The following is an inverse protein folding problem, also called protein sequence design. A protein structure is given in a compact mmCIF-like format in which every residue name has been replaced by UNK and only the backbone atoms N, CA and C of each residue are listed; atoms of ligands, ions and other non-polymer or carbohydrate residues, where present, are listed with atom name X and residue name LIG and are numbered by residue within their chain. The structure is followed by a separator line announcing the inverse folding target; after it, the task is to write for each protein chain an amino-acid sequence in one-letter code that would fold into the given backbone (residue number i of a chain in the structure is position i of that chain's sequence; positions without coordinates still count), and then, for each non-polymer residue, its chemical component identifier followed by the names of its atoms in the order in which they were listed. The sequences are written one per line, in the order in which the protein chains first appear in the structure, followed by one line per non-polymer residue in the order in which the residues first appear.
data_IF_772107855100
#
_entry.id   IF_772107855100
#
_cell.length_a   1.000
_cell.length_b   1.000
_cell.length_c   1.000
_cell.angle_alpha   90.00
_cell.angle_beta   90.00
_cell.angle_gamma   90.00
#
_symmetry.space_group_name_H-M   'P 1'
#
loop_
_entity.id
_entity.type
_entity.pdbx_description
1 polymer ?
#
# COMPACT_ATOMS: atom_id res chain seq x y z
N UNK A 1 -27.69 -35.73 17.23
CA UNK A 1 -26.50 -35.64 17.16
C UNK A 1 -25.42 -36.33 15.88
N UNK A 2 -25.14 -35.41 14.68
CA UNK A 2 -24.05 -35.42 13.71
C UNK A 2 -23.81 -34.12 13.26
N UNK A 3 -22.61 -34.39 12.33
CA UNK A 3 -21.95 -34.96 12.28
C UNK A 3 -20.39 -34.30 12.47
N UNK A 4 -19.17 -35.34 12.44
CA UNK A 4 -18.30 -35.37 11.47
C UNK A 4 -17.32 -33.83 11.64
N UNK A 5 -15.79 -34.29 12.53
CA UNK A 5 -14.40 -33.76 12.06
C UNK A 5 -13.83 -34.08 10.65
N UNK A 6 -14.11 -32.91 10.08
CA UNK A 6 -13.29 -32.76 9.38
C UNK A 6 -11.87 -31.98 8.83
N UNK A 7 -10.45 -32.88 8.69
CA UNK A 7 -9.07 -32.81 8.58
C UNK A 7 -8.74 -31.74 7.86
N UNK A 8 -7.53 -30.95 7.90
CA UNK A 8 -6.87 -29.89 7.08
C UNK A 8 -6.77 -30.01 5.99
N UNK A 9 -6.70 -29.26 4.83
CA UNK A 9 -5.43 -29.66 4.15
C UNK A 9 -5.06 -28.63 4.17
N UNK A 10 -3.15 -29.20 4.48
CA UNK A 10 -1.95 -28.51 4.60
C UNK A 10 -1.81 -27.92 2.59
N UNK A 11 -2.28 -26.74 2.15
CA UNK A 11 -1.63 -26.58 0.77
C UNK A 11 -0.58 -25.45 0.66
N UNK A 12 0.57 -26.40 0.93
CA UNK A 12 1.84 -25.48 0.53
C UNK A 12 1.94 -24.79 -1.48
N UNK A 13 1.94 -23.91 -0.55
CA UNK A 13 1.93 -22.91 -2.49
C UNK A 13 3.71 -22.27 -2.12
N UNK A 14 4.43 -23.62 -2.62
CA UNK A 14 5.90 -23.26 -3.17
C UNK A 14 5.89 -22.49 -4.30
N UNK A 15 5.64 -20.81 -4.60
CA UNK A 15 5.69 -20.27 -5.49
C UNK A 15 7.18 -20.01 -5.94
N UNK A 16 7.60 -20.74 -6.75
CA UNK A 16 8.98 -20.60 -7.38
C UNK A 16 9.26 -18.97 -8.18
N UNK A 17 10.38 -18.06 -7.16
CA UNK A 17 10.57 -17.16 -7.96
C UNK A 17 11.29 -17.18 -9.02
N UNK A 18 10.82 -17.16 -10.42
CA UNK A 18 11.62 -16.74 -11.22
C UNK A 18 12.01 -15.26 -11.29
N UNK A 19 13.10 -15.54 -11.35
CA UNK A 19 14.16 -14.07 -11.35
C UNK A 19 14.27 -14.20 -13.17
N UNK A 20 13.38 -12.99 -13.83
CA UNK A 20 13.46 -11.93 -15.03
C UNK A 20 14.64 -11.66 -15.32
N UNK A 21 15.78 -12.16 -15.81
CA UNK A 21 17.08 -11.14 -16.35
C UNK A 21 16.67 -10.21 -17.35
N UNK A 22 16.58 -9.15 -16.77
CA UNK A 22 16.35 -7.73 -17.16
C UNK A 22 17.46 -7.70 -18.46
N UNK A 23 17.77 -7.58 -19.51
CA UNK A 23 18.83 -7.60 -20.52
C UNK A 23 18.93 -6.02 -20.26
N UNK A 24 19.96 -5.63 -19.83
CA UNK A 24 20.80 -4.24 -20.58
C UNK A 24 21.50 -4.94 -21.83
N UNK A 25 20.55 -4.54 -23.13
CA UNK A 25 21.27 -4.11 -24.41
C UNK A 25 21.91 -2.82 -24.59
N UNK A 26 22.98 -3.04 -24.32
CA UNK A 26 24.06 -1.61 -24.11
C UNK A 26 24.36 -1.32 -25.59
N UNK A 27 23.90 -0.35 -26.27
CA UNK A 27 24.23 0.15 -27.94
C UNK A 27 25.19 0.69 -27.85
N UNK A 28 26.21 0.13 -28.06
CA UNK A 28 27.69 0.83 -28.26
C UNK A 28 27.39 1.72 -29.64
N UNK A 29 27.75 3.04 -29.70
CA UNK A 29 27.55 3.95 -30.53
C UNK A 29 29.60 3.90 -30.73
N UNK A 30 29.34 2.92 -32.19
CA UNK A 30 30.97 3.44 -32.90
C UNK A 30 30.72 4.45 -33.57
N UNK A 31 31.57 5.53 -33.68
CA UNK A 31 31.87 6.47 -34.15
C UNK A 31 32.47 6.03 -35.28
N UNK A 32 32.32 5.40 -36.61
CA UNK A 32 33.26 5.65 -37.58
C UNK A 32 33.43 6.64 -38.41
N UNK A 33 34.05 7.56 -38.07
CA UNK A 33 34.19 8.65 -38.81
C UNK A 33 35.27 8.12 -40.44
N UNK A 34 34.30 8.09 -41.55
CA UNK A 34 34.68 7.86 -42.76
C UNK A 34 35.08 8.98 -43.07
N UNK A 35 36.13 9.58 -43.37
CA UNK A 35 36.94 10.68 -43.84
C UNK A 35 37.69 10.37 -45.57
N UNK A 36 36.46 10.52 -46.57
CA UNK A 36 37.60 9.73 -47.52
C UNK A 36 37.34 11.11 -48.46
N UNK A 37 38.54 11.82 -48.68
CA UNK A 37 38.60 13.18 -49.44
C UNK A 37 40.21 13.53 -50.17
N UNK A 38 40.15 12.88 -51.12
CA UNK A 38 41.93 12.91 -52.06
C UNK A 38 42.30 14.35 -52.09
N UNK A 39 43.41 14.88 -52.16
CA UNK A 39 43.56 16.17 -53.34
C UNK A 39 44.69 15.92 -53.43
N UNK A 40 45.04 16.41 -54.98
CA UNK A 40 46.31 16.31 -55.83
C UNK A 40 47.50 17.24 -55.33
N UNK A 41 48.70 17.15 -55.99
CA UNK A 41 49.62 18.10 -56.23
C UNK A 41 50.31 17.37 -57.32
N UNK A 42 50.10 17.91 -58.57
CA UNK A 42 51.04 17.50 -59.57
C UNK A 42 52.77 17.82 -59.41
N UNK A 43 53.39 16.87 -60.35
CA UNK A 43 54.68 17.45 -60.83
C UNK A 43 54.56 17.24 -62.36
N UNK A 44 55.17 17.76 -63.15
CA UNK A 44 55.39 18.26 -64.19
C UNK A 44 55.84 17.40 -65.60
N UNK A 45 55.78 16.21 -66.65
CA UNK A 45 55.98 15.73 -67.85
C UNK A 45 55.09 16.21 -68.97
N UNK A 46 54.92 16.60 -70.04
CA UNK A 46 54.86 16.43 -71.41
C UNK A 46 54.83 15.05 -71.67
N UNK A 47 53.47 14.57 -71.88
CA UNK A 47 53.06 13.34 -72.70
C UNK A 47 51.82 13.82 -73.66
N UNK A 48 52.54 13.33 -74.95
CA UNK A 48 51.43 13.95 -76.63
C UNK A 48 51.02 13.04 -76.44
N UNK A 49 49.45 12.66 -76.13
CA UNK A 49 48.37 12.25 -76.50
C UNK A 49 47.37 12.51 -77.35
N UNK A 50 47.51 11.99 -78.60
CA UNK A 50 46.93 12.40 -79.98
C UNK A 50 45.42 12.20 -79.30
N UNK A 51 44.60 13.61 -78.85
CA UNK A 51 43.17 12.84 -79.03
C UNK A 51 42.23 11.95 -80.12
N UNK A 52 42.04 11.31 -80.97
CA UNK A 52 41.50 10.60 -81.51
C UNK A 52 40.05 10.81 -81.36
N UNK A 53 39.75 11.61 -81.61
CA UNK A 53 38.43 12.12 -81.85
C UNK A 53 37.56 11.25 -83.05
N UNK A 54 36.94 10.06 -82.41
CA UNK A 54 36.54 9.46 -83.28
C UNK A 54 34.69 9.53 -82.67
N UNK A 55 33.98 9.98 -84.41
CA UNK A 55 32.80 10.05 -84.41
C UNK A 55 32.14 8.74 -84.35
N UNK A 56 31.55 8.79 -83.41
CA UNK A 56 30.10 8.04 -83.32
C UNK A 56 28.96 8.80 -83.06
N UNK A 57 28.24 9.21 -83.80
CA UNK A 57 26.66 9.06 -84.12
C UNK A 57 25.81 8.36 -83.77
N UNK A 58 24.59 8.46 -83.44
CA UNK A 58 24.02 7.54 -83.02
C UNK A 58 24.00 6.60 -82.11
N UNK A 59 23.55 6.92 -80.70
CA UNK A 59 22.30 6.68 -80.58
C UNK A 59 21.61 7.66 -78.83
N UNK A 60 21.04 8.64 -79.28
CA UNK A 60 20.52 9.56 -77.91
C UNK A 60 19.23 8.67 -78.39
N UNK A 61 18.95 7.68 -77.68
CA UNK A 61 18.32 6.68 -76.64
C UNK A 61 17.80 8.63 -75.96
N UNK A 62 16.57 9.45 -76.51
CA UNK A 62 16.16 10.32 -75.87
C UNK A 62 14.77 9.83 -75.07
N UNK A 63 15.76 9.26 -73.73
CA UNK A 63 14.61 8.98 -72.55
C UNK A 63 13.33 9.88 -72.75
N UNK A 64 12.39 9.33 -73.44
CA UNK A 64 10.55 10.00 -72.97
C UNK A 64 10.28 10.02 -71.72
N UNK A 65 11.31 10.55 -70.89
CA UNK A 65 10.90 11.30 -70.04
C UNK A 65 9.49 11.97 -70.07
N UNK A 66 8.35 11.34 -70.21
CA UNK A 66 7.08 12.32 -70.01
C UNK A 66 7.13 13.08 -69.22
N UNK A 67 7.79 14.18 -69.32
CA UNK A 67 7.95 15.06 -68.17
C UNK A 67 6.66 15.79 -67.54
N UNK A 68 6.28 15.14 -66.68
CA UNK A 68 5.18 15.56 -66.16
C UNK A 68 5.42 16.83 -65.24
N UNK A 69 4.86 18.02 -66.35
CA UNK A 69 5.48 19.08 -65.98
C UNK A 69 4.65 19.84 -64.75
N UNK A 70 5.94 19.94 -63.91
CA UNK A 70 6.59 20.38 -62.68
C UNK A 70 6.69 20.88 -62.92
N UNK A 71 6.26 22.56 -62.62
CA UNK A 71 6.68 23.89 -62.98
C UNK A 71 8.56 24.11 -61.66
N UNK A 72 8.95 25.14 -61.83
CA UNK A 72 9.95 25.33 -60.76
C UNK A 72 9.37 25.72 -59.46
N UNK A 73 8.74 26.33 -59.64
CA UNK A 73 7.24 26.89 -58.42
C UNK A 73 6.87 26.29 -57.96
N UNK A 74 6.41 24.58 -58.43
CA UNK A 74 5.72 23.33 -58.24
C UNK A 74 6.78 22.84 -56.82
N UNK A 75 7.83 22.91 -57.80
CA UNK A 75 9.27 22.66 -56.72
C UNK A 75 9.67 23.19 -55.68
N UNK A 76 9.43 24.53 -55.56
CA UNK A 76 9.68 25.20 -54.21
C UNK A 76 8.69 25.18 -53.36
N UNK A 77 7.51 25.68 -53.88
CA UNK A 77 6.78 25.09 -52.95
C UNK A 77 6.46 23.64 -52.26
N UNK A 78 7.08 22.35 -52.91
CA UNK A 78 7.15 21.10 -52.19
C UNK A 78 8.06 21.30 -50.96
N UNK A 79 8.98 22.32 -51.54
CA UNK A 79 10.31 22.02 -50.34
C UNK A 79 9.87 23.13 -49.14
N UNK A 80 9.23 24.06 -49.60
CA UNK A 80 8.44 24.93 -48.81
C UNK A 80 7.94 24.24 -47.52
N UNK A 81 6.96 23.56 -48.22
CA UNK A 81 5.54 22.16 -47.46
C UNK A 81 6.48 21.69 -46.59
N UNK A 82 7.82 20.64 -46.67
CA UNK A 82 8.45 19.98 -46.30
C UNK A 82 8.88 20.49 -45.25
N UNK A 83 9.57 21.82 -45.02
CA UNK A 83 10.44 22.75 -43.85
C UNK A 83 9.31 22.93 -43.11
N UNK A 84 8.08 23.10 -43.57
CA UNK A 84 6.86 23.62 -42.70
C UNK A 84 6.47 22.79 -41.51
N UNK A 85 6.23 21.32 -42.14
CA UNK A 85 6.19 20.04 -41.56
C UNK A 85 7.04 20.05 -40.82
N UNK A 86 8.29 19.84 -41.03
CA UNK A 86 9.46 19.39 -40.21
C UNK A 86 9.59 20.36 -39.20
N UNK A 87 9.37 21.84 -39.76
CA UNK A 87 8.84 22.53 -37.79
C UNK A 87 8.33 22.04 -37.20
N UNK A 88 6.70 21.41 -37.16
CA UNK A 88 5.79 21.19 -36.82
C UNK A 88 6.06 20.02 -35.93
N UNK A 89 6.52 19.10 -37.11
CA UNK A 89 7.32 18.16 -36.15
C UNK A 89 7.86 18.19 -35.26
N UNK A 90 9.53 18.82 -35.66
CA UNK A 90 10.08 18.82 -34.51
C UNK A 90 9.01 19.79 -33.40
N UNK A 91 8.37 20.98 -33.36
CA UNK A 91 7.72 20.95 -32.34
C UNK A 91 7.15 20.10 -31.21
N UNK A 92 6.33 19.36 -32.16
CA UNK A 92 5.22 18.10 -31.46
C UNK A 92 6.45 17.39 -30.86
N UNK A 93 7.92 17.17 -31.51
CA UNK A 93 8.72 16.04 -30.63
C UNK A 93 9.08 16.50 -29.52
N UNK A 94 9.56 18.12 -29.27
CA UNK A 94 9.54 19.18 -27.98
C UNK A 94 8.75 18.90 -26.59
N UNK A 95 7.38 19.05 -27.41
CA UNK A 95 6.36 19.10 -26.82
C UNK A 95 6.57 17.52 -25.72
N UNK A 96 6.29 16.62 -26.90
CA UNK A 96 6.16 15.18 -26.25
C UNK A 96 7.34 14.49 -24.92
N UNK A 97 8.83 15.75 -25.16
CA UNK A 97 9.62 15.15 -25.03
C UNK A 97 9.46 15.73 -23.20
N UNK A 98 8.83 16.97 -23.62
CA UNK A 98 8.32 17.69 -22.15
C UNK A 98 7.42 17.13 -21.27
N UNK A 99 6.12 16.69 -22.19
CA UNK A 99 5.45 15.59 -21.60
C UNK A 99 5.95 14.59 -20.92
N UNK A 100 6.72 13.71 -21.88
CA UNK A 100 7.11 12.86 -20.96
C UNK A 100 8.07 12.59 -19.46
N UNK A 101 9.01 14.12 -19.70
CA UNK A 101 9.41 14.27 -18.18
C UNK A 101 8.18 14.86 -17.53
N UNK A 102 7.72 15.59 -17.39
CA UNK A 102 6.35 15.53 -16.71
C UNK A 102 5.41 14.57 -16.18
N UNK A 103 5.36 13.33 -17.11
CA UNK A 103 4.95 12.03 -16.69
C UNK A 103 6.34 11.46 -15.74
N UNK A 104 7.38 11.45 -16.16
CA UNK A 104 8.37 10.72 -15.51
C UNK A 104 8.73 11.18 -13.78
N UNK A 105 8.27 12.08 -13.39
CA UNK A 105 8.42 13.05 -12.28
C UNK A 105 7.30 12.78 -11.53
N UNK A 106 6.05 12.83 -12.24
CA UNK A 106 4.81 12.72 -11.64
C UNK A 106 4.56 11.35 -10.97
N UNK A 107 4.81 10.55 -11.82
CA UNK A 107 5.14 8.77 -11.42
C UNK A 107 6.28 8.65 -10.28
N UNK A 108 7.24 9.58 -10.24
CA UNK A 108 8.01 9.64 -9.37
C UNK A 108 7.43 10.24 -7.86
N UNK A 109 7.13 11.51 -7.68
CA UNK A 109 6.27 11.14 -6.83
C UNK A 109 4.72 10.95 -6.46
N UNK A 110 4.23 10.39 -7.17
CA UNK A 110 2.99 9.24 -7.20
C UNK A 110 3.10 8.46 -6.08
N UNK A 111 4.94 7.56 -6.39
CA UNK A 111 5.47 6.42 -5.61
C UNK A 111 6.00 6.64 -3.95
N UNK A 112 6.31 7.81 -4.52
CA UNK A 112 7.05 8.29 -3.38
C UNK A 112 5.85 8.14 -1.74
N UNK A 113 4.55 8.97 -2.11
CA UNK A 113 3.89 9.39 -1.04
C UNK A 113 3.18 8.18 -0.82
N UNK A 114 3.12 6.44 -1.34
CA UNK A 114 2.35 5.37 -1.03
C UNK A 114 3.36 4.58 -0.85
N UNK A 115 4.76 5.08 -0.36
CA UNK A 115 5.86 3.86 0.35
C UNK A 115 5.95 4.63 1.94
N UNK A 116 5.71 6.19 1.81
CA UNK A 116 5.62 6.71 3.70
C UNK A 116 4.64 5.87 3.85
N UNK A 117 3.36 6.18 3.45
CA UNK A 117 1.53 5.45 3.93
C UNK A 117 2.10 4.31 3.97
N UNK A 118 2.46 3.14 3.50
CA UNK A 118 3.13 1.54 3.92
C UNK A 118 4.05 1.52 4.92
N UNK A 119 4.88 2.42 5.13
CA UNK A 119 6.02 1.95 5.97
C UNK A 119 4.68 2.72 7.27
N UNK A 120 4.52 4.07 7.64
CA UNK A 120 3.47 4.38 8.21
C UNK A 120 2.49 3.06 9.10
N UNK A 121 1.89 2.17 8.60
CA UNK A 121 0.56 1.40 8.50
C UNK A 121 1.42 0.18 8.85
N UNK A 122 2.88 -0.54 8.49
CA UNK A 122 3.40 -1.20 9.25
C UNK A 122 3.59 -1.13 10.57
N UNK A 123 4.42 0.34 10.84
CA UNK A 123 4.60 0.42 12.12
C UNK A 123 3.79 0.45 13.13
N UNK A 124 2.22 1.33 12.95
CA UNK A 124 0.91 0.60 13.80
C UNK A 124 0.74 -0.66 14.03
N UNK A 125 0.80 -1.16 12.83
CA UNK A 125 0.08 -2.72 12.80
C UNK A 125 1.55 -3.08 14.34
N UNK A 126 2.62 -3.07 13.99
CA UNK A 126 3.31 -3.28 14.73
C UNK A 126 3.21 -3.09 16.12
N UNK A 127 2.96 -1.78 16.77
CA UNK A 127 2.12 -1.55 17.58
C UNK A 127 0.95 -2.39 18.47
N UNK A 128 0.13 -2.01 17.53
CA UNK A 128 -1.55 -2.80 18.02
C UNK A 128 -0.87 -4.28 18.27
N UNK A 129 -0.45 -4.93 17.20
CA UNK A 129 -0.07 -6.54 17.90
C UNK A 129 0.80 -6.63 19.41
N UNK A 130 1.78 -5.64 19.95
CA UNK A 130 1.98 -5.16 20.83
C UNK A 130 1.13 -5.28 22.03
N UNK A 131 0.17 -4.20 21.49
CA UNK A 131 -1.03 -3.66 22.35
C UNK A 131 -1.82 -5.17 22.81
N UNK A 132 -2.19 -5.52 22.01
CA UNK A 132 -2.89 -6.60 21.71
C UNK A 132 -2.75 -7.59 22.76
N UNK A 133 -1.20 -8.49 22.60
CA UNK A 133 -0.41 -9.24 23.51
C UNK A 133 -0.63 -8.82 25.15
N UNK A 134 -0.41 -7.56 25.22
CA UNK A 134 -0.34 -6.99 26.81
C UNK A 134 -1.79 -7.31 26.98
N UNK A 135 -2.68 -6.50 26.75
CA UNK A 135 -4.51 -6.74 26.72
C UNK A 135 -4.57 -8.16 27.32
N UNK A 136 -3.85 -8.68 26.35
CA UNK A 136 -4.15 -10.83 26.52
C UNK A 136 -4.17 -11.22 27.83
N UNK A 137 -2.54 -10.84 27.92
CA UNK A 137 -1.68 -10.86 29.28
C UNK A 137 -2.63 -10.42 30.58
N UNK A 138 -3.04 -9.10 30.73
CA UNK A 138 -3.73 -8.60 31.47
C UNK A 138 -5.32 -9.20 31.78
N UNK A 139 -5.73 -9.52 30.36
CA UNK A 139 -7.09 -10.07 31.04
C UNK A 139 -6.90 -11.18 31.19
N UNK A 140 -5.87 -12.53 31.30
CA UNK A 140 -5.69 -13.72 31.93
C UNK A 140 -5.41 -13.49 32.97
N UNK A 141 -4.43 -12.33 33.86
CA UNK A 141 -3.97 -12.18 35.00
C UNK A 141 -5.64 -11.53 35.91
N UNK A 142 -6.54 -10.90 35.16
CA UNK A 142 -7.46 -10.55 35.83
C UNK A 142 -8.65 -11.83 36.01
N UNK A 143 -8.76 -12.85 34.92
CA UNK A 143 -9.43 -13.76 35.12
C UNK A 143 -9.00 -14.91 36.31
N UNK A 144 -7.71 -15.16 36.37
CA UNK A 144 -7.01 -15.94 37.71
C UNK A 144 -7.45 -15.07 39.00
N UNK A 145 -7.70 -13.46 39.33
CA UNK A 145 -7.74 -12.99 40.13
C UNK A 145 -9.09 -13.26 40.48
N UNK A 146 -10.15 -12.95 39.55
CA UNK A 146 -11.94 -13.21 39.39
C UNK A 146 -12.01 -15.15 40.11
N UNK A 147 -11.34 -15.93 39.85
CA UNK A 147 -10.71 -17.18 40.24
C UNK A 147 -10.86 -17.28 41.52
N UNK A 148 -9.64 -16.72 42.20
CA UNK A 148 -9.69 -16.50 43.37
C UNK A 148 -10.19 -16.07 44.00
N UNK A 149 -10.90 -14.93 44.11
CA UNK A 149 -12.05 -13.78 44.66
C UNK A 149 -13.40 -15.04 44.73
N UNK A 150 -13.57 -15.20 43.94
CA UNK A 150 -15.08 -16.55 43.39
C UNK A 150 -14.87 -17.72 44.48
N UNK A 151 -13.71 -18.51 45.16
CA UNK A 151 -13.17 -19.51 45.92
C UNK A 151 -13.10 -18.48 47.50
N UNK A 152 -11.99 -17.74 47.33
CA UNK A 152 -12.54 -16.32 49.07
C UNK A 152 -14.27 -16.62 49.14
N UNK A 153 -15.26 -16.27 48.62
CA UNK A 153 -16.67 -16.06 48.38
C UNK A 153 -16.87 -16.93 48.79
N UNK A 154 -16.70 -18.03 48.02
CA UNK A 154 -17.26 -19.11 48.52
C UNK A 154 -16.93 -20.36 50.06
N UNK A 155 -15.75 -19.48 50.11
CA UNK A 155 -15.27 -20.05 51.60
C UNK A 155 -16.12 -18.96 52.70
N UNK A 156 -15.97 -17.86 52.79
CA UNK A 156 -16.38 -16.89 53.29
C UNK A 156 -18.29 -17.27 53.22
N UNK A 157 -19.07 -17.19 52.47
CA UNK A 157 -19.94 -18.09 52.54
C UNK A 157 -20.34 -19.30 53.43
N UNK A 158 -19.30 -20.29 53.25
CA UNK A 158 -19.14 -21.42 54.30
C UNK A 158 -19.16 -20.67 55.81
N UNK A 159 -18.36 -20.33 56.03
CA UNK A 159 -18.37 -19.88 57.64
C UNK A 159 -19.20 -18.62 58.11
N UNK A 160 -19.58 -18.04 57.64
CA UNK A 160 -21.08 -17.02 58.04
C UNK A 160 -22.17 -18.32 58.05
N UNK A 161 -22.50 -19.26 57.58
CA UNK A 161 -23.40 -20.42 57.44
C UNK A 161 -23.38 -21.27 58.91
N UNK A 162 -21.86 -21.52 59.15
CA UNK A 162 -21.16 -22.08 60.22
C UNK A 162 -21.26 -20.80 61.74
N UNK A 163 -21.05 -19.75 61.55
CA UNK A 163 -21.51 -18.71 62.15
C UNK A 163 -23.15 -18.59 62.66
N UNK A 164 -23.81 -18.23 61.63
CA UNK A 164 -25.46 -18.52 62.17
C UNK A 164 -26.19 -20.00 62.85
N UNK A 165 -25.44 -21.16 62.51
CA UNK A 165 -25.85 -21.97 62.70
C UNK A 165 -25.21 -22.09 64.21
N UNK A 166 -23.98 -21.38 64.73
CA UNK A 166 -23.47 -21.66 66.24
C UNK A 166 -24.09 -20.53 66.88
N UNK A 167 -25.07 -19.03 66.13
CA UNK A 167 -25.92 -18.34 66.86
C UNK A 167 -27.04 -18.39 67.14
N UNK A 168 -27.37 -19.44 66.37
CA UNK A 168 -28.73 -20.27 66.79
C UNK A 168 -29.04 -20.75 68.14
N UNK A 169 -27.58 -22.14 68.10
CA UNK A 169 -27.38 -22.45 69.29
C UNK A 169 -26.96 -21.80 70.48
N UNK A 170 -26.56 -20.95 70.28
CA UNK A 170 -26.17 -19.81 71.17
C UNK A 170 -27.56 -19.40 72.07
N UNK A 171 -28.30 -18.77 71.21
CA UNK A 171 -29.57 -18.84 71.73
C UNK A 171 -30.46 -19.64 72.28
N UNK A 172 -30.15 -21.11 71.67
CA UNK A 172 -31.52 -21.46 72.80
C UNK A 172 -30.55 -22.29 74.01
N UNK A 173 -29.26 -22.19 73.69
CA UNK A 173 -28.52 -22.14 75.12
C UNK A 173 -29.04 -21.04 76.09
N UNK A 174 -28.97 -19.81 75.74
CA UNK A 174 -29.49 -18.79 76.64
C UNK A 174 -30.87 -19.25 76.85
N UNK A 175 -31.88 -19.43 76.07
CA UNK A 175 -33.61 -19.38 76.53
C UNK A 175 -33.87 -20.58 77.78
N UNK A 176 -32.61 -21.74 77.54
CA UNK A 176 -32.80 -22.86 78.36
C UNK A 176 -32.48 -22.58 79.97
N UNK A 177 -31.28 -21.96 79.90
CA UNK A 177 -30.60 -21.39 81.18
C UNK A 177 -31.66 -20.42 81.89
N UNK A 178 -33.01 -19.97 81.59
CA UNK A 178 -33.67 -19.35 82.18
C UNK A 178 -33.00 -17.79 82.96
N UNK A 179 -31.68 -17.03 82.49
CA UNK A 179 -31.22 -15.92 82.47
C UNK A 179 -32.10 -15.39 81.38
N UNK A 180 -33.68 -15.10 81.01
CA UNK A 180 -33.89 -14.11 80.09
C UNK A 180 -33.94 -12.69 80.60
N UNK A 181 -32.55 -11.85 80.09
CA UNK A 181 -32.57 -10.46 79.89
C UNK A 181 -33.95 -10.31 78.93
N UNK A 182 -34.92 -10.02 79.63
CA UNK A 182 -36.18 -9.59 78.87
C UNK A 182 -35.82 -8.07 78.76
N UNK A 183 -35.83 -7.83 77.44
CA UNK A 183 -35.59 -6.71 76.75
C UNK A 183 -36.66 -5.50 77.60
N UNK A 184 -36.11 -4.69 79.01
CA UNK A 184 -37.33 -3.98 79.29
C UNK A 184 -38.34 -3.53 78.29
N UNK A 185 -39.77 -3.46 78.16
CA UNK A 185 -40.41 -3.05 77.49
C UNK A 185 -40.50 -1.37 78.60
N UNK A 186 -40.74 -0.51 77.43
CA UNK A 186 -40.27 0.79 78.14
C UNK A 186 -41.72 1.02 78.52
N UNK A 187 -41.83 1.60 79.73
CA UNK A 187 -43.36 2.18 80.28
C UNK A 187 -44.08 3.24 79.30
N UNK A 188 -44.91 2.61 78.42
CA UNK A 188 -45.89 3.16 77.90
C UNK A 188 -46.96 3.94 78.89
N UNK A 189 -46.50 5.11 79.49
CA UNK A 189 -47.24 5.59 80.50
C UNK A 189 -49.07 5.80 79.91
N UNK A 190 -50.30 5.40 80.42
CA UNK A 190 -51.35 6.09 80.70
C UNK A 190 -51.16 7.61 80.19
N UNK A 191 -51.79 7.77 79.09
CA UNK A 191 -52.42 9.44 78.99
C UNK A 191 -53.80 9.20 77.85
N UNK A 192 -54.90 9.46 79.01
CA UNK A 192 -56.17 9.33 78.41
C UNK A 192 -56.57 10.21 77.82
N UNK A 193 -57.12 10.73 77.04
CA UNK A 193 -58.10 11.68 76.15
C UNK A 193 -59.05 11.04 75.99
N UNK A 194 -59.90 11.26 76.30
CA UNK A 194 -61.60 11.36 75.77
C UNK A 194 -61.78 11.99 75.61
N UNK A 195 -62.40 12.52 74.21
CA UNK A 195 -62.54 13.81 73.18
C UNK A 195 -63.74 13.55 73.20
N UNK A 196 -65.14 13.96 73.20
CA UNK A 196 -66.48 14.18 73.38
C UNK A 196 -66.77 15.49 72.10
N UNK A 197 -68.13 15.18 71.38
CA UNK A 197 -68.25 15.52 70.09
C UNK A 197 -68.47 17.02 70.05
N UNK A 198 -68.08 17.84 69.37
CA UNK A 198 -69.69 18.91 68.27
C UNK A 198 -70.19 19.45 68.96
N UNK A 199 -69.76 20.87 69.03
CA UNK A 199 -70.95 22.11 68.18
C UNK A 199 -69.84 22.98 67.48
#
# INVERSE_FOLDING_TARGET
MKPRGDKRPSRKYDRKVLVAEESTKNWADSDSESSSSSSSSSDSEQEEVHCFMADHMDDDEVFDFANTEFTREDLVQALNDMVHEYKTLSHTFDEIKAENASLKNSSAESSSDELEDTDSLKTELSRLKIENDFLRNEASELKAEVDKLTKEMSSWTQSARAFQKLQEIQKSALDRTGLGFSNSESCEGETSTQSQPSV
#
